data_IF_806370752935
#
_entry.id   IF_806370752935
#
_cell.length_a   1.000
_cell.length_b   1.000
_cell.length_c   1.000
_cell.angle_alpha   90.00
_cell.angle_beta   90.00
_cell.angle_gamma   90.00
#
_symmetry.space_group_name_H-M   'P 1'
#
loop_
_entity.id
_entity.type
_entity.pdbx_description
1 polymer ?
#
# COMPACT_ATOMS: atom_id res chain seq x y z
N UNK A 1 14.74 -2.34 4.95
CA UNK A 1 14.99 -3.67 5.25
C UNK A 1 13.48 -4.16 5.24
N UNK A 2 11.99 -3.65 5.14
CA UNK A 2 10.58 -3.95 4.69
C UNK A 2 11.11 -4.01 2.91
N UNK A 3 11.45 -3.05 2.39
CA UNK A 3 11.05 -3.19 1.07
C UNK A 3 11.73 -3.93 0.23
N UNK A 4 12.75 -5.09 0.85
CA UNK A 4 13.51 -6.10 0.23
C UNK A 4 12.85 -7.46 0.98
N UNK A 5 12.18 -7.55 1.50
CA UNK A 5 11.22 -8.86 2.34
C UNK A 5 9.67 -8.99 1.33
N UNK A 6 8.97 -7.45 1.65
CA UNK A 6 8.10 -7.34 0.71
C UNK A 6 8.58 -7.88 -0.97
N UNK A 7 9.39 -6.85 -1.46
CA UNK A 7 9.98 -7.42 -2.90
C UNK A 7 10.53 -8.85 -3.57
N UNK A 8 10.89 -9.75 -2.13
CA UNK A 8 10.71 -11.00 -1.97
C UNK A 8 9.85 -11.58 -2.48
N UNK A 9 8.91 -11.38 -1.67
CA UNK A 9 7.32 -12.08 -1.25
C UNK A 9 6.55 -11.57 -2.75
N UNK A 10 6.43 -10.47 -3.09
CA UNK A 10 5.83 -10.34 -4.53
C UNK A 10 6.43 -11.11 -5.92
N UNK A 11 7.75 -11.13 -5.93
CA UNK A 11 8.59 -11.64 -7.24
C UNK A 11 8.26 -13.20 -6.96
N UNK A 12 8.23 -13.82 -5.64
CA UNK A 12 7.58 -15.40 -5.41
C UNK A 12 6.35 -15.48 -5.92
N UNK A 13 5.70 -14.71 -5.62
CA UNK A 13 4.22 -14.56 -5.74
C UNK A 13 3.71 -14.29 -7.33
N UNK A 14 4.51 -13.70 -8.33
CA UNK A 14 4.21 -13.28 -9.66
C UNK A 14 4.90 -14.22 -10.44
N UNK A 15 6.11 -14.96 -10.04
CA UNK A 15 6.86 -15.91 -10.62
C UNK A 15 6.31 -17.31 -10.59
N UNK A 16 5.28 -17.46 -9.21
CA UNK A 16 4.21 -18.66 -9.81
C UNK A 16 2.81 -18.32 -10.11
N UNK A 17 2.78 -16.77 -10.67
CA UNK A 17 1.30 -16.71 -11.16
C UNK A 17 2.20 -16.71 -12.69
N UNK A 18 3.09 -16.68 -13.17
CA UNK A 18 3.54 -17.12 -14.81
C UNK A 18 3.72 -18.24 -14.96
N UNK A 19 4.46 -19.29 -14.13
CA UNK A 19 4.61 -20.35 -13.85
C UNK A 19 3.38 -21.16 -14.33
N UNK A 20 2.48 -20.94 -13.84
CA UNK A 20 0.82 -21.20 -13.84
C UNK A 20 0.24 -21.08 -14.84
N UNK A 21 0.64 -19.95 -15.77
CA UNK A 21 0.11 -19.76 -17.26
C UNK A 21 -1.02 -18.63 -16.66
N UNK A 22 -1.21 -18.34 -15.36
CA UNK A 22 -2.54 -17.57 -14.89
C UNK A 22 -2.46 -15.62 -15.60
N UNK A 23 -0.70 -15.22 -15.38
CA UNK A 23 -0.55 -13.78 -16.37
C UNK A 23 0.64 -14.05 -16.96
N UNK A 24 0.42 -13.43 -18.15
CA UNK A 24 1.96 -13.17 -19.27
C UNK A 24 3.26 -12.84 -18.44
N UNK A 25 4.40 -13.27 -19.31
CA UNK A 25 5.71 -12.89 -19.04
C UNK A 25 6.08 -11.56 -18.58
N UNK A 26 5.10 -10.79 -20.37
CA UNK A 26 5.00 -9.71 -20.53
C UNK A 26 4.77 -8.59 -18.92
N UNK A 27 3.44 -9.14 -18.48
CA UNK A 27 2.77 -8.25 -17.31
C UNK A 27 3.40 -8.45 -16.08
N UNK A 28 4.30 -9.55 -16.09
CA UNK A 28 4.58 -9.69 -14.74
C UNK A 28 5.06 -8.42 -13.95
N UNK A 29 5.85 -7.41 -14.58
CA UNK A 29 6.45 -6.70 -13.64
C UNK A 29 5.32 -5.67 -13.00
N UNK A 30 4.30 -5.58 -14.08
CA UNK A 30 2.99 -4.88 -13.58
C UNK A 30 2.70 -5.87 -12.57
N UNK A 31 1.69 -6.83 -12.30
CA UNK A 31 1.43 -7.49 -11.18
C UNK A 31 2.15 -7.43 -10.11
N UNK A 32 3.93 -7.48 -10.23
CA UNK A 32 4.93 -7.66 -9.26
C UNK A 32 4.76 -6.18 -8.38
N UNK A 33 4.13 -4.93 -9.21
CA UNK A 33 4.62 -3.23 -8.87
C UNK A 33 3.24 -3.60 -8.09
N UNK A 34 1.92 -3.95 -8.61
CA UNK A 34 0.82 -4.08 -7.89
C UNK A 34 0.26 -5.06 -6.81
N UNK A 35 1.16 -5.87 -6.60
CA UNK A 35 1.32 -6.46 -5.76
C UNK A 35 1.87 -5.94 -4.72
N UNK A 36 2.61 -5.17 -4.82
CA UNK A 36 3.78 -4.29 -3.66
C UNK A 36 2.77 -3.46 -3.49
N UNK A 37 2.35 -2.84 -4.35
CA UNK A 37 1.53 -1.56 -3.67
C UNK A 37 -0.19 -2.14 -3.07
N UNK A 38 -0.39 -3.03 -3.39
CA UNK A 38 -1.46 -3.87 -2.24
C UNK A 38 -1.09 -3.95 -0.53
N UNK A 39 0.10 -5.00 -1.03
CA UNK A 39 0.31 -5.24 0.22
C UNK A 39 0.98 -4.32 1.68
N UNK A 40 1.20 -2.96 0.83
CA UNK A 40 1.99 -1.44 1.13
C UNK A 40 0.83 -1.06 1.95
N UNK A 41 -0.42 -1.01 0.68
CA UNK A 41 -1.93 -0.32 1.11
C UNK A 41 -1.99 -0.58 2.41
N UNK A 42 -2.61 -1.73 2.45
CA UNK A 42 -2.91 -2.86 3.79
C UNK A 42 -2.12 -2.54 4.91
N UNK A 43 -1.11 -2.93 4.98
CA UNK A 43 0.04 -2.65 5.94
C UNK A 43 -0.24 -0.82 6.60
N UNK A 44 -0.52 0.20 5.54
CA UNK A 44 -0.67 1.39 6.13
C UNK A 44 -2.06 2.06 6.54
N UNK A 45 -3.22 1.39 6.19
CA UNK A 45 -4.65 1.02 6.17
C UNK A 45 -4.78 0.82 7.82
N UNK A 46 -4.16 -0.68 8.53
CA UNK A 46 -3.82 -1.20 9.47
C UNK A 46 -3.10 -0.07 10.51
N UNK A 47 -2.00 0.46 10.30
CA UNK A 47 -1.49 1.16 10.82
C UNK A 47 -2.51 2.51 11.23
N UNK A 48 -3.11 3.04 10.66
CA UNK A 48 -4.09 4.45 10.63
C UNK A 48 -5.08 3.97 11.51
N UNK A 49 -5.51 2.97 11.14
CA UNK A 49 -6.73 2.32 12.18
C UNK A 49 -6.78 2.09 13.60
N UNK A 50 -5.48 1.49 14.25
CA UNK A 50 -4.61 1.06 15.27
C UNK A 50 -4.49 2.80 15.88
N UNK A 51 -3.78 3.88 14.88
CA UNK A 51 -3.57 5.03 15.88
C UNK A 51 -4.82 5.83 15.97
N UNK A 52 -6.15 5.84 15.12
CA UNK A 52 -7.71 6.17 15.47
C UNK A 52 -8.02 5.65 16.91
N UNK A 53 -7.67 4.38 16.83
CA UNK A 53 -8.89 3.38 17.78
C UNK A 53 -7.97 4.30 18.91
N UNK A 54 -6.59 4.15 19.00
CA UNK A 54 -6.08 5.15 20.31
C UNK A 54 -6.33 6.16 20.71
N UNK A 55 -6.59 6.84 19.51
CA UNK A 55 -6.87 8.61 19.66
C UNK A 55 -8.47 8.52 19.79
N UNK A 56 -9.68 7.81 20.18
CA UNK A 56 -10.73 7.78 19.75
C UNK A 56 -11.59 7.80 18.57
N UNK A 57 -10.93 7.87 17.64
CA UNK A 57 -10.99 8.69 15.84
C UNK A 57 -11.35 7.71 15.13
N UNK A 58 -12.44 6.80 15.10
CA UNK A 58 -12.22 5.59 13.92
C UNK A 58 -12.78 6.34 13.12
N UNK A 59 -13.96 7.34 13.36
CA UNK A 59 -15.14 7.57 12.27
C UNK A 59 -13.93 8.82 11.24
N UNK A 60 -13.75 9.48 11.94
CA UNK A 60 -12.70 10.57 10.83
C UNK A 60 -11.37 9.95 10.40
N UNK A 61 -10.66 8.75 10.59
CA UNK A 61 -9.98 7.48 10.05
C UNK A 61 -10.65 6.88 8.80
N UNK A 62 -11.72 6.39 8.52
CA UNK A 62 -12.81 5.77 8.10
C UNK A 62 -13.22 6.70 7.20
N UNK A 63 -13.38 8.12 7.13
CA UNK A 63 -13.77 8.83 5.86
C UNK A 63 -12.22 9.33 5.40
N UNK A 64 -11.28 9.55 6.04
CA UNK A 64 -10.04 9.87 5.56
C UNK A 64 -9.55 8.55 4.21
N UNK A 65 -9.85 7.82 4.85
CA UNK A 65 -9.00 6.51 4.03
C UNK A 65 -9.92 6.15 2.77
N UNK A 66 -11.37 6.31 2.73
CA UNK A 66 -12.03 6.18 1.51
C UNK A 66 -11.48 7.53 1.22
N UNK A 67 -11.88 9.29 1.33
CA UNK A 67 -11.31 10.15 0.30
C UNK A 67 -10.08 10.31 0.46
N UNK A 68 -9.27 9.72 0.81
CA UNK A 68 -7.89 9.86 0.32
C UNK A 68 -7.40 8.59 -0.70
N UNK A 69 -8.26 7.63 -0.29
CA UNK A 69 -8.17 6.32 -1.58
C UNK A 69 -8.54 7.08 -2.79
N UNK A 70 -9.47 7.14 -2.84
CA UNK A 70 -10.25 7.82 -4.24
C UNK A 70 -9.53 8.86 -4.50
N UNK A 71 -8.13 9.58 -3.82
CA UNK A 71 -7.35 10.92 -4.18
C UNK A 71 -6.47 10.11 -5.23
N UNK A 72 -5.98 9.23 -4.44
CA UNK A 72 -5.04 8.10 -5.14
C UNK A 72 -4.75 7.33 -5.82
N UNK A 73 -6.11 6.87 -6.03
CA UNK A 73 -6.61 6.49 -7.44
C UNK A 73 -6.34 7.40 -8.72
N UNK A 74 -6.88 8.30 -8.47
CA UNK A 74 -7.08 9.63 -9.50
C UNK A 74 -5.92 10.08 -9.49
N UNK A 75 -5.28 10.39 -8.71
CA UNK A 75 -3.83 11.93 -8.93
C UNK A 75 -2.63 11.32 -8.92
N UNK A 76 -2.31 9.25 -9.21
CA UNK A 76 -1.57 8.48 -8.92
C UNK A 76 -0.66 8.91 -7.71
N UNK A 77 0.64 8.52 -8.08
CA UNK A 77 1.43 9.03 -6.74
C UNK A 77 2.96 9.14 -6.58
N UNK A 78 3.80 9.75 -5.96
CA UNK A 78 5.18 9.73 -6.38
C UNK A 78 5.45 8.75 -4.82
N UNK A 79 5.93 7.75 -5.40
CA UNK A 79 6.61 6.85 -4.40
C UNK A 79 7.79 7.08 -4.01
N UNK A 80 7.47 7.64 -2.23
CA UNK A 80 8.72 8.18 -1.83
C UNK A 80 9.46 7.07 -1.85
N UNK A 81 11.08 7.03 -1.25
CA UNK A 81 12.38 6.38 -1.46
C UNK A 81 11.81 5.35 -0.34
N UNK A 82 10.97 5.97 0.99
CA UNK A 82 10.60 4.50 1.62
C UNK A 82 8.76 4.63 2.18
N UNK A 83 8.67 3.61 2.20
CA UNK A 83 7.33 3.27 2.49
C UNK A 83 6.74 4.09 3.93
N UNK A 84 7.86 4.11 4.94
CA UNK A 84 7.87 4.90 6.07
C UNK A 84 7.35 6.16 6.30
N UNK A 85 8.10 6.91 5.19
CA UNK A 85 7.94 8.28 5.15
C UNK A 85 6.49 9.14 4.96
N UNK A 86 6.01 7.41 3.77
CA UNK A 86 4.65 8.16 3.11
C UNK A 86 3.57 7.39 4.29
N UNK A 87 3.99 6.61 5.16
CA UNK A 87 3.18 6.34 6.51
C UNK A 87 3.03 7.73 7.36
N UNK A 88 4.12 8.23 7.81
CA UNK A 88 4.17 9.64 8.60
C UNK A 88 3.78 10.69 7.86
N UNK A 89 3.84 10.99 6.45
CA UNK A 89 3.17 11.92 5.87
C UNK A 89 1.63 11.82 5.92
N UNK A 90 0.77 10.63 5.68
CA UNK A 90 -0.68 9.94 5.79
C UNK A 90 -0.58 10.12 7.26
N UNK A 91 -0.06 10.28 8.22
CA UNK A 91 -0.60 10.65 9.65
C UNK A 91 -1.03 11.80 9.77
N UNK A 92 0.05 12.70 9.38
CA UNK A 92 0.11 13.77 9.83
C UNK A 92 -1.36 14.69 9.43
N UNK A 93 -1.03 14.42 7.68
CA UNK A 93 -2.53 14.90 6.67
C UNK A 93 -4.09 14.47 7.96
N UNK A 94 -4.36 13.44 8.62
CA UNK A 94 -5.25 12.69 8.91
C UNK A 94 -5.27 13.69 10.85
N UNK A 95 -4.27 13.88 11.30
CA UNK A 95 -4.23 14.46 12.39
C UNK A 95 -4.45 16.46 12.79
N UNK A 96 -3.66 16.91 11.30
CA UNK A 96 -3.30 18.60 11.07
C UNK A 96 -5.14 19.26 10.53
#
# INVERSE_FOLDING_TARGET
MVKNMIDKICRTITQKLVKNNIIKFEDHDIYMYGLQLFIVSIFKGIGIFAIAYGLGRIKEAAIFIIAFGILRINAGGYHFSTYFRCFIVTILTMTT
#
